data_IF_432389724133
#
_entry.id   IF_432389724133
#
_cell.length_a   1.000
_cell.length_b   1.000
_cell.length_c   1.000
_cell.angle_alpha   90.00
_cell.angle_beta   90.00
_cell.angle_gamma   90.00
#
_symmetry.space_group_name_H-M   'P 1'
#
loop_
_entity.id
_entity.type
_entity.pdbx_description
1 polymer ?
#
# COMPACT_ATOMS: atom_id res chain seq x y z
N UNK A 1 13.03 -15.50 -18.36
CA UNK A 1 13.42 -14.20 -19.27
C UNK A 1 12.25 -13.70 -19.39
N UNK A 2 11.35 -13.99 -20.55
CA UNK A 2 10.34 -13.51 -21.43
C UNK A 2 9.21 -12.78 -20.56
N UNK A 3 8.48 -14.02 -19.49
CA UNK A 3 7.72 -13.35 -18.95
C UNK A 3 7.91 -12.29 -17.60
N UNK A 4 9.09 -12.29 -17.18
CA UNK A 4 9.67 -11.05 -16.64
C UNK A 4 9.63 -9.75 -17.34
N UNK A 5 10.33 -9.65 -18.49
CA UNK A 5 10.21 -8.44 -19.35
C UNK A 5 9.05 -8.20 -19.44
N UNK A 6 8.16 -9.02 -20.23
CA UNK A 6 6.74 -8.87 -20.60
C UNK A 6 6.20 -7.49 -19.44
N UNK A 7 6.29 -8.38 -18.19
CA UNK A 7 5.69 -7.43 -16.82
C UNK A 7 5.83 -6.35 -16.74
N UNK A 8 7.25 -6.41 -16.90
CA UNK A 8 8.11 -4.88 -16.33
C UNK A 8 7.78 -4.20 -17.15
N UNK A 9 7.54 -4.15 -19.38
CA UNK A 9 7.56 -3.45 -20.10
C UNK A 9 5.68 -2.96 -20.00
N UNK A 10 4.66 -4.60 -19.60
CA UNK A 10 3.02 -3.69 -19.12
C UNK A 10 3.25 -2.86 -18.18
N UNK A 11 4.20 -3.11 -16.95
CA UNK A 11 4.00 -2.24 -15.56
C UNK A 11 4.52 -0.43 -16.26
N UNK A 12 5.12 -0.23 -17.57
CA UNK A 12 5.82 1.17 -17.50
C UNK A 12 4.39 1.41 -19.17
N UNK A 13 4.25 0.14 -19.49
CA UNK A 13 2.92 1.11 -20.32
C UNK A 13 1.14 1.15 -19.66
N UNK A 14 1.35 1.09 -18.35
CA UNK A 14 0.16 1.27 -17.74
C UNK A 14 1.05 2.50 -16.56
N UNK A 15 1.79 3.43 -16.24
CA UNK A 15 2.67 4.26 -15.59
C UNK A 15 1.46 5.02 -14.87
N UNK A 16 0.74 5.78 -15.81
CA UNK A 16 -0.13 6.43 -16.11
C UNK A 16 -1.62 6.18 -14.84
N UNK A 17 -1.80 4.66 -14.90
CA UNK A 17 -2.91 4.01 -14.21
C UNK A 17 -1.97 4.32 -12.84
N UNK A 18 -0.60 3.97 -12.33
CA UNK A 18 -0.01 3.91 -11.31
C UNK A 18 -0.21 5.54 -11.06
N UNK A 19 0.26 6.67 -11.71
CA UNK A 19 0.14 8.14 -11.12
C UNK A 19 -1.07 8.13 -10.21
N UNK A 20 -2.07 7.87 -10.89
CA UNK A 20 -3.50 8.26 -10.88
C UNK A 20 -4.07 7.19 -9.55
N UNK A 21 -3.43 6.20 -9.60
CA UNK A 21 -3.54 5.75 -8.32
C UNK A 21 -3.24 6.20 -6.67
N UNK A 22 -1.61 6.61 -7.39
CA UNK A 22 -1.12 7.53 -6.41
C UNK A 22 -1.83 9.09 -5.87
N UNK A 23 -2.04 9.38 -7.00
CA UNK A 23 -2.57 10.49 -7.00
C UNK A 23 -4.19 10.54 -5.66
N UNK A 24 -5.02 9.61 -6.12
CA UNK A 24 -6.29 9.34 -5.65
C UNK A 24 -5.87 9.14 -3.70
N UNK A 25 -5.04 8.29 -3.62
CA UNK A 25 -4.87 7.74 -2.44
C UNK A 25 -4.54 8.94 -1.77
N UNK A 26 -3.52 9.88 -2.52
CA UNK A 26 -3.37 11.14 -1.38
C UNK A 26 -4.30 12.30 -1.06
N UNK A 27 -5.24 11.86 -2.25
CA UNK A 27 -6.63 12.89 -2.00
C UNK A 27 -7.53 12.62 -0.60
N UNK A 28 -7.30 11.21 -0.16
CA UNK A 28 -8.21 10.78 0.75
C UNK A 28 -7.61 10.78 2.22
N UNK A 29 -7.82 12.22 2.91
CA UNK A 29 -7.08 12.59 4.03
C UNK A 29 -7.47 11.18 5.07
N UNK A 30 -6.68 10.55 5.55
CA UNK A 30 -6.36 9.73 6.40
C UNK A 30 -5.33 9.86 7.63
N UNK A 31 -5.71 11.07 8.32
CA UNK A 31 -4.56 11.63 9.39
C UNK A 31 -4.80 11.31 10.24
N UNK A 32 -3.75 10.29 10.92
CA UNK A 32 -3.73 9.74 12.53
C UNK A 32 -2.70 10.16 13.36
N UNK A 33 -3.12 10.96 14.63
CA UNK A 33 -4.62 11.04 14.95
C UNK A 33 -5.70 12.13 14.43
N UNK A 34 -6.57 11.70 13.82
CA UNK A 34 -7.47 10.98 15.52
C UNK A 34 -7.99 9.23 14.47
N UNK A 35 -7.27 9.24 13.52
CA UNK A 35 -7.25 8.18 12.93
C UNK A 35 -8.34 7.63 12.00
N UNK A 36 -9.58 8.74 11.04
CA UNK A 36 -10.39 8.55 10.52
C UNK A 36 -9.94 7.69 9.12
N UNK A 37 -9.88 6.44 9.15
CA UNK A 37 -9.67 5.23 8.37
C UNK A 37 -11.05 4.47 7.42
N UNK A 38 -11.85 5.14 7.46
CA UNK A 38 -13.36 4.38 6.56
C UNK A 38 -13.22 4.74 5.46
N UNK A 39 -12.66 6.42 4.71
CA UNK A 39 -12.56 6.56 3.31
C UNK A 39 -11.69 5.81 2.62
N UNK A 40 -10.44 5.78 3.34
CA UNK A 40 -9.29 5.25 2.47
C UNK A 40 -9.48 3.62 2.07
N UNK A 41 -10.05 2.72 3.64
CA UNK A 41 -10.37 1.49 3.48
C UNK A 41 -11.15 1.14 2.47
N UNK A 42 -12.78 2.08 2.62
CA UNK A 42 -13.30 1.83 0.83
C UNK A 42 -12.86 2.14 0.05
N UNK A 43 -11.93 2.97 -0.48
CA UNK A 43 -11.18 3.26 -1.87
C UNK A 43 -10.13 1.66 -1.59
N UNK A 44 -9.46 1.19 -0.65
CA UNK A 44 -8.75 0.55 -1.42
C UNK A 44 -9.27 -1.05 -1.51
N UNK A 45 -10.23 -0.98 -0.80
CA UNK A 45 -11.68 -2.30 -1.03
C UNK A 45 -11.83 -2.70 -2.35
N UNK A 46 -12.05 -1.28 -3.24
CA UNK A 46 -13.37 -1.44 -4.11
C UNK A 46 -12.04 -1.32 -4.85
N UNK A 47 -10.66 -1.10 -5.06
CA UNK A 47 -9.46 -1.27 -5.90
C UNK A 47 -9.30 -2.91 -6.04
N UNK A 48 -8.93 -3.40 -5.21
CA UNK A 48 -8.90 -4.90 -4.51
C UNK A 48 -10.13 -5.56 -5.30
N UNK A 49 -11.59 -5.09 -5.26
CA UNK A 49 -13.03 -5.78 -5.94
C UNK A 49 -12.79 -4.94 -7.37
N UNK A 50 -12.24 -4.54 -8.19
CA UNK A 50 -12.06 -4.04 -9.47
C UNK A 50 -11.28 -5.19 -9.95
N UNK A 51 -10.11 -5.17 -9.47
CA UNK A 51 -9.06 -6.62 -9.76
C UNK A 51 -9.30 -7.68 -9.53
N UNK A 52 -10.45 -7.70 -9.05
CA UNK A 52 -10.74 -9.35 -8.49
C UNK A 52 -9.85 -10.30 -7.43
N UNK A 53 -9.15 -9.44 -6.44
CA UNK A 53 -8.29 -9.74 -5.76
C UNK A 53 -9.29 -9.42 -4.17
N UNK A 54 -9.00 -11.22 -3.76
CA UNK A 54 -9.52 -11.61 -2.48
C UNK A 54 -9.10 -10.65 -1.62
N UNK A 55 -9.74 -10.20 -0.54
CA UNK A 55 -9.16 -9.62 0.64
C UNK A 55 -10.11 -9.94 1.85
N UNK A 56 -9.79 -9.57 2.85
CA UNK A 56 -10.19 -9.19 4.06
C UNK A 56 -10.63 -8.44 5.07
N UNK A 57 -11.07 -7.74 5.55
CA UNK A 57 -11.03 -6.48 6.45
C UNK A 57 -10.96 -6.38 8.22
N UNK A 58 -10.01 -6.61 8.79
CA UNK A 58 -9.87 -7.04 9.88
C UNK A 58 -9.54 -6.20 11.13
N UNK A 59 -10.74 -6.18 12.50
CA UNK A 59 -11.08 -5.00 13.51
C UNK A 59 -10.23 -5.08 13.89
N UNK A 60 -8.68 -5.18 14.99
CA UNK A 60 -8.51 -5.25 16.18
C UNK A 60 -9.44 -4.29 17.21
N UNK A 61 -9.81 -3.20 16.54
CA UNK A 61 -10.19 -2.09 17.54
C UNK A 61 -11.43 -1.64 16.45
N UNK A 62 -12.64 -1.05 16.69
CA UNK A 62 -13.77 -0.34 15.93
C UNK A 62 -13.00 0.31 15.06
N UNK A 63 -12.06 1.43 15.18
CA UNK A 63 -11.33 2.32 14.00
C UNK A 63 -10.07 1.83 13.73
N UNK A 64 -9.63 0.75 14.04
CA UNK A 64 -8.67 0.10 13.27
C UNK A 64 -8.40 -1.12 12.03
N UNK A 65 -9.00 -0.84 10.93
CA UNK A 65 -8.91 -1.54 9.91
C UNK A 65 -7.95 -1.71 9.01
N UNK A 66 -7.60 -3.49 9.23
CA UNK A 66 -6.36 -3.63 8.42
C UNK A 66 -6.83 -4.95 7.62
N UNK A 67 -6.27 -4.34 6.42
CA UNK A 67 -6.67 -5.13 4.96
C UNK A 67 -6.07 -6.35 4.72
N UNK A 68 -6.50 -7.40 4.56
CA UNK A 68 -5.51 -8.62 4.02
C UNK A 68 -5.80 -8.77 3.05
N UNK A 69 -4.78 -8.92 1.88
CA UNK A 69 -5.36 -9.43 0.45
C UNK A 69 -4.51 -10.36 -0.02
N UNK A 70 -4.51 -11.24 -0.76
CA UNK A 70 -4.15 -12.67 -0.99
C UNK A 70 -4.22 -13.09 -2.58
N UNK A 71 -3.20 -13.36 -3.19
CA UNK A 71 -2.98 -13.39 -4.94
C UNK A 71 -2.09 -14.44 -5.00
N UNK A 72 -2.28 -15.76 -5.79
CA UNK A 72 -1.83 -17.02 -6.02
C UNK A 72 -2.57 -17.97 -4.82
N UNK A 73 -1.74 -19.20 -5.16
CA UNK A 73 -1.96 -20.42 -4.44
C UNK A 73 -1.37 -20.51 -3.11
N UNK A 74 -2.44 -21.23 -2.20
CA UNK A 74 -1.80 -22.04 -0.70
C UNK A 74 -1.13 -22.88 -0.65
N UNK A 75 -0.07 -23.13 -0.18
CA UNK A 75 0.30 -24.04 0.46
C UNK A 75 2.03 -23.63 0.05
N UNK A 76 2.40 -22.75 -1.07
CA UNK A 76 3.43 -22.62 -1.24
C UNK A 76 4.28 -21.59 -0.74
N UNK A 77 5.58 -21.02 -1.23
CA UNK A 77 6.10 -19.85 -0.56
C UNK A 77 5.40 -18.48 -0.58
N UNK A 78 5.24 -17.89 0.50
CA UNK A 78 4.39 -16.44 0.52
C UNK A 78 5.67 -15.41 0.74
N UNK A 79 5.49 -14.52 -0.55
CA UNK A 79 5.37 -12.92 -0.02
C UNK A 79 4.77 -11.95 0.86
N UNK A 80 4.88 -11.44 1.80
CA UNK A 80 4.29 -10.29 2.28
C UNK A 80 4.57 -8.99 1.37
N UNK A 81 3.85 -8.48 1.40
CA UNK A 81 3.87 -7.20 0.42
C UNK A 81 3.03 -6.11 1.92
N UNK A 82 3.84 -5.03 2.23
CA UNK A 82 3.56 -4.40 3.71
C UNK A 82 3.28 -2.62 3.52
N UNK A 83 2.58 -2.07 3.67
CA UNK A 83 2.03 -0.86 3.68
C UNK A 83 1.28 -0.29 4.70
N UNK A 84 1.27 1.00 5.12
CA UNK A 84 0.11 1.84 5.92
C UNK A 84 -0.53 2.77 5.17
N UNK A 85 -1.87 3.17 5.20
CA UNK A 85 -2.71 4.07 4.61
C UNK A 85 -2.86 5.39 5.49
N UNK A 86 -2.22 5.27 7.15
CA UNK A 86 -2.63 6.63 7.40
C UNK A 86 -1.43 7.28 7.48
N UNK A 87 -1.50 8.64 7.30
CA UNK A 87 -0.44 10.31 7.37
C UNK A 87 -0.32 10.56 8.33
N UNK A 88 0.80 11.46 8.99
CA UNK A 88 0.78 12.49 10.09
C UNK A 88 0.14 13.59 9.42
N UNK A 89 -0.32 14.34 10.67
CA UNK A 89 -1.06 15.57 10.53
C UNK A 89 -0.41 16.79 9.64
N UNK A 90 -0.65 17.54 8.73
CA UNK A 90 -0.21 18.14 7.76
C UNK A 90 0.51 19.40 8.13
N UNK A 91 0.48 19.63 9.51
CA UNK A 91 1.12 20.53 10.37
C UNK A 91 0.64 22.23 9.95
N UNK A 92 1.61 23.25 10.17
CA UNK A 92 1.24 24.42 9.97
C UNK A 92 0.91 24.35 7.77
N UNK A 93 -0.70 25.01 7.78
CA UNK A 93 -1.19 24.89 6.06
C UNK A 93 -0.19 26.13 5.56
N UNK A 94 -0.23 27.24 5.79
CA UNK A 94 0.49 28.11 5.43
C UNK A 94 1.84 27.98 4.90
N UNK A 95 2.10 26.78 5.05
CA UNK A 95 4.15 26.52 4.40
C UNK A 95 3.65 25.58 3.34
N UNK A 96 2.47 24.91 2.83
CA UNK A 96 1.82 24.19 1.95
C UNK A 96 2.14 25.39 0.65
N UNK A 97 2.55 24.78 -0.39
CA UNK A 97 2.80 25.27 -1.93
C UNK A 97 1.35 24.74 -2.49
N UNK A 98 0.64 23.47 -2.14
CA UNK A 98 -0.92 23.29 -2.34
C UNK A 98 -1.22 22.84 -1.19
N UNK A 99 -2.60 22.42 -1.51
CA UNK A 99 -3.65 22.00 -0.56
C UNK A 99 -2.60 20.47 -0.11
N UNK A 100 -2.39 20.12 1.14
CA UNK A 100 -1.31 18.51 1.38
C UNK A 100 -2.11 17.51 0.79
N UNK A 101 -4.15 17.86 0.78
CA UNK A 101 -4.48 16.33 0.13
C UNK A 101 -5.37 16.57 -1.51
N UNK A 102 -4.21 17.44 -2.19
CA UNK A 102 -4.81 17.71 -3.64
C UNK A 102 -4.11 16.34 -4.38
N UNK A 103 -3.24 15.97 -3.94
CA UNK A 103 -2.45 15.10 -4.72
C UNK A 103 -2.23 15.35 -6.56
N UNK A 104 -1.71 16.91 -6.50
CA UNK A 104 -1.36 17.55 -7.66
C UNK A 104 0.29 16.45 -8.17
N UNK A 105 -0.24 16.83 -9.53
CA UNK A 105 1.12 15.81 -10.17
C UNK A 105 1.63 16.96 -11.02
N UNK A 106 2.62 17.80 -10.91
CA UNK A 106 3.26 18.44 -11.46
C UNK A 106 4.93 18.64 -11.68
N UNK A 107 5.62 18.97 -13.66
CA UNK A 107 7.19 18.62 -13.83
C UNK A 107 7.67 17.09 -12.65
N UNK A 108 6.63 16.35 -13.31
CA UNK A 108 7.24 14.61 -12.96
C UNK A 108 7.40 14.76 -11.64
N UNK A 109 6.42 15.35 -10.35
CA UNK A 109 6.28 15.37 -9.05
C UNK A 109 4.70 15.10 -8.59
N UNK A 110 4.83 14.40 -7.61
CA UNK A 110 3.89 14.37 -6.89
C UNK A 110 3.42 15.01 -5.31
N UNK A 111 2.66 15.76 -5.62
CA UNK A 111 2.75 16.68 -4.21
C UNK A 111 1.63 16.00 -3.10
N UNK A 112 1.73 16.38 -1.58
CA UNK A 112 0.82 15.80 -0.79
C UNK A 112 1.37 15.37 0.47
N UNK A 113 0.26 15.29 1.49
CA UNK A 113 0.74 14.40 2.48
C UNK A 113 0.77 13.09 2.12
N UNK A 114 1.81 11.99 2.39
CA UNK A 114 1.86 10.39 2.17
C UNK A 114 2.64 10.27 0.79
N UNK A 115 2.62 11.39 0.40
CA UNK A 115 3.34 11.26 -0.89
C UNK A 115 4.19 10.35 -0.98
N UNK A 116 5.47 10.78 -0.17
CA UNK A 116 6.44 10.04 0.01
C UNK A 116 6.38 8.77 0.84
N UNK A 117 5.75 9.08 2.15
CA UNK A 117 5.54 8.24 3.46
C UNK A 117 3.98 8.51 3.41
N UNK A 118 3.75 7.09 3.32
CA UNK A 118 3.54 6.30 2.07
C UNK A 118 3.29 5.65 1.32
N UNK A 119 1.62 6.58 0.91
CA UNK A 119 0.85 6.29 -0.20
C UNK A 119 1.41 5.98 -1.38
N UNK A 120 2.63 6.65 -2.10
CA UNK A 120 3.17 5.96 -3.17
C UNK A 120 3.68 4.83 -3.17
N UNK A 121 4.53 4.40 -2.01
CA UNK A 121 5.25 3.10 -2.01
C UNK A 121 3.63 1.95 -1.94
N UNK A 122 2.63 2.22 -0.90
CA UNK A 122 1.04 1.82 -1.14
C UNK A 122 0.65 1.33 -2.51
N UNK A 123 0.61 2.76 -3.14
CA UNK A 123 0.18 2.41 -5.04
C UNK A 123 0.86 1.53 -5.45
N UNK A 124 2.09 1.63 -5.23
CA UNK A 124 2.75 0.29 -5.99
C UNK A 124 2.54 -1.23 -5.85
N UNK A 125 2.59 -1.26 -4.32
CA UNK A 125 2.16 -2.12 -3.42
C UNK A 125 0.71 -3.35 -4.31
N UNK A 126 -0.30 -2.18 -4.79
CA UNK A 126 -1.77 -2.61 -4.80
C UNK A 126 -0.99 -2.50 -6.72
N UNK A 127 -1.21 -1.51 -7.10
CA UNK A 127 -1.15 -1.32 -8.42
C UNK A 127 -0.14 -2.79 -8.83
N UNK A 128 0.83 -3.41 -8.56
CA UNK A 128 2.00 -4.57 -8.65
C UNK A 128 0.73 -5.81 -8.73
N UNK A 129 -0.33 -5.98 -7.11
CA UNK A 129 -1.65 -7.18 -7.27
C UNK A 129 -2.11 -6.92 -8.57
N UNK A 130 -2.56 -5.66 -8.65
CA UNK A 130 -3.54 -5.14 -9.64
C UNK A 130 -2.95 -5.88 -10.99
N UNK A 131 -1.73 -6.20 -11.89
CA UNK A 131 -1.64 -5.99 -12.97
C UNK A 131 -1.30 -8.09 -12.86
N UNK A 132 -0.82 -8.12 -11.49
CA UNK A 132 -0.95 -9.08 -11.83
C UNK A 132 -1.97 -10.28 -11.60
N UNK A 133 -3.12 -10.13 -11.18
CA UNK A 133 -4.58 -10.46 -11.17
C UNK A 133 -5.19 -10.54 -12.28
N UNK A 134 -4.90 -9.03 -13.25
CA UNK A 134 -5.60 -8.85 -14.58
C UNK A 134 -4.70 -9.69 -15.35
N UNK A 135 -3.65 -9.91 -15.28
CA UNK A 135 -3.00 -10.61 -16.33
C UNK A 135 -3.01 -12.04 -16.00
N UNK A 136 -3.51 -12.26 -15.10
CA UNK A 136 -3.85 -13.59 -14.40
C UNK A 136 -2.57 -14.76 -14.18
N UNK A 137 -1.53 -13.84 -14.18
CA UNK A 137 -0.29 -14.60 -13.41
C UNK A 137 -0.24 -16.02 -12.92
N UNK A 138 0.01 -16.85 -13.20
CA UNK A 138 0.44 -18.24 -12.64
C UNK A 138 1.62 -18.02 -11.14
N UNK A 139 1.10 -17.83 -10.12
CA UNK A 139 2.27 -17.52 -9.05
C UNK A 139 2.63 -19.41 -8.47
N UNK A 140 3.98 -19.63 -8.69
CA UNK A 140 4.36 -20.92 -7.78
C UNK A 140 3.74 -20.37 -6.24
N UNK A 141 3.41 -20.17 -5.78
CA UNK A 141 3.44 -19.58 -4.47
C UNK A 141 2.33 -18.20 -4.24
N UNK A 142 1.97 -17.52 -3.11
CA UNK A 142 1.24 -16.95 -2.49
C UNK A 142 2.12 -15.10 -2.33
N UNK A 143 1.37 -14.01 -3.03
CA UNK A 143 1.61 -12.82 -2.67
C UNK A 143 0.18 -12.43 -1.66
N UNK A 144 0.69 -12.05 -0.29
CA UNK A 144 0.01 -11.41 0.87
C UNK A 144 0.18 -9.87 0.77
N UNK A 145 -0.76 -9.38 0.75
CA UNK A 145 -0.45 -7.45 0.63
C UNK A 145 -1.36 -7.16 2.43
N UNK A 146 -0.76 -6.91 3.65
CA UNK A 146 -1.23 -6.05 4.61
C UNK A 146 -0.98 -4.97 4.70
N UNK A 147 -2.03 -4.03 4.37
CA UNK A 147 -1.94 -2.68 4.99
C UNK A 147 -2.85 -2.24 5.91
N UNK A 148 -2.09 -1.71 6.61
CA UNK A 148 -2.42 -1.17 8.19
C UNK A 148 -2.63 0.52 8.36
N UNK A 149 -3.56 0.86 9.55
CA UNK A 149 -4.06 2.31 9.27
C UNK A 149 -3.11 2.33 10.60
N UNK A 150 -2.23 2.50 11.36
CA UNK A 150 -1.38 3.03 12.81
C UNK A 150 -0.21 3.04 12.53
N UNK A 151 0.52 2.87 11.92
CA UNK A 151 1.90 2.92 11.48
C UNK A 151 2.89 4.18 12.65
N UNK A 152 2.12 5.16 12.10
CA UNK A 152 2.40 6.67 12.59
C UNK A 152 1.81 6.92 13.70
N UNK A 153 1.44 6.20 14.25
CA UNK A 153 1.15 6.06 16.24
C UNK A 153 1.36 4.60 16.64
N UNK A 154 2.56 4.44 16.43
CA UNK A 154 3.01 3.12 16.90
C UNK A 154 2.84 1.84 16.14
N UNK A 155 2.21 1.57 15.32
CA UNK A 155 1.55 -0.27 14.96
C UNK A 155 1.20 -0.93 16.08
N UNK A 156 0.72 -0.56 16.87
CA UNK A 156 0.35 -1.27 18.00
C UNK A 156 -0.75 -2.30 17.47
N UNK A 157 -1.97 -1.90 16.70
CA UNK A 157 -3.67 -2.59 16.13
C UNK A 157 -2.96 -2.88 14.76
N UNK A 158 -1.96 -3.07 13.79
CA UNK A 158 -1.69 -2.92 12.85
C UNK A 158 -1.08 -4.11 12.31
N UNK A 159 0.96 -3.51 12.18
CA UNK A 159 1.25 -5.01 11.82
C UNK A 159 1.93 -5.84 13.10
N UNK A 160 1.94 -5.27 14.01
CA UNK A 160 2.28 -5.90 15.30
C UNK A 160 1.19 -6.71 15.65
N UNK A 161 -0.04 -6.46 15.53
CA UNK A 161 -1.37 -6.99 16.26
C UNK A 161 -1.08 -8.57 14.82
N UNK A 162 -1.24 -8.16 13.81
CA UNK A 162 -1.56 -8.98 12.62
C UNK A 162 -0.51 -10.13 12.36
N UNK A 163 1.22 -9.83 13.03
CA UNK A 163 1.59 -10.68 12.92
C UNK A 163 1.64 -11.76 14.43
N UNK A 164 1.74 -10.91 15.30
CA UNK A 164 1.10 -11.74 16.76
C UNK A 164 0.05 -12.64 16.87
N UNK A 165 -0.84 -12.15 15.98
CA UNK A 165 -2.26 -13.00 15.81
C UNK A 165 -2.23 -13.99 15.13
N UNK A 166 -1.45 -14.16 14.40
CA UNK A 166 -0.55 -15.08 13.37
C UNK A 166 -1.33 -15.08 12.29
N UNK A 167 -2.25 -13.88 11.89
CA UNK A 167 -2.68 -13.42 10.73
C UNK A 167 -1.89 -13.22 9.03
N UNK A 168 -0.65 -12.89 9.38
CA UNK A 168 -0.15 -12.33 8.40
C UNK A 168 1.57 -13.10 8.40
N UNK A 169 1.98 -14.08 8.23
CA UNK A 169 2.95 -15.47 7.94
C UNK A 169 3.64 -14.81 6.78
N UNK A 170 4.80 -15.08 6.44
CA UNK A 170 5.42 -16.02 5.07
C UNK A 170 7.19 -15.93 5.47
N UNK A 171 7.41 -15.93 4.13
CA UNK A 171 9.18 -16.98 3.68
C UNK A 171 10.03 -15.21 3.97
N UNK A 172 9.44 -14.35 3.24
CA UNK A 172 9.68 -12.82 3.08
C UNK A 172 8.95 -11.70 3.21
N UNK A 173 9.37 -10.57 3.38
CA UNK A 173 8.76 -9.62 3.53
C UNK A 173 9.02 -8.31 2.50
N UNK A 174 8.18 -7.35 1.78
CA UNK A 174 9.06 -6.10 1.15
C UNK A 174 7.60 -4.95 1.67
N UNK A 175 8.19 -4.24 2.39
CA UNK A 175 7.72 -2.50 2.88
C UNK A 175 7.84 -1.76 2.04
N UNK A 176 7.17 -1.08 1.53
CA UNK A 176 7.39 -0.11 0.48
C UNK A 176 7.05 1.45 1.22
N UNK A 177 8.10 1.31 2.77
CA UNK A 177 8.84 3.00 2.82
C UNK A 177 9.55 3.32 2.24
N UNK A 178 9.63 4.58 2.54
CA UNK A 178 10.52 5.23 1.46
C UNK A 178 12.03 5.41 2.44
N UNK A 179 13.06 4.67 1.72
CA UNK A 179 14.55 4.38 1.82
C UNK A 179 15.38 5.18 1.03
N UNK A 180 15.05 5.86 0.46
CA UNK A 180 15.95 6.74 -0.76
C UNK A 180 15.74 6.17 -2.16
N UNK A 181 16.08 6.92 -3.39
CA UNK A 181 15.84 6.68 -4.54
C UNK A 181 16.64 5.49 -5.03
N UNK A 182 17.62 5.09 -4.29
CA UNK A 182 18.61 4.01 -4.58
C UNK A 182 18.83 2.64 -3.64
N UNK A 183 18.24 2.94 -2.43
CA UNK A 183 18.25 2.13 -1.58
C UNK A 183 17.47 1.56 -0.98
N UNK A 184 18.07 -0.30 -1.20
CA UNK A 184 17.37 -1.08 -0.51
C UNK A 184 17.67 -1.69 0.66
N UNK A 185 16.93 -1.14 1.96
CA UNK A 185 16.75 -1.53 3.53
C UNK A 185 16.76 -3.35 3.12
N UNK A 186 17.71 -3.90 3.95
CA UNK A 186 17.59 -5.24 4.69
C UNK A 186 17.39 -5.38 6.14
N UNK A 187 16.66 -5.20 7.12
CA UNK A 187 16.22 -5.28 7.76
C UNK A 187 16.15 -3.74 9.09
N UNK A 188 14.96 -3.18 8.77
CA UNK A 188 15.35 -2.20 9.56
C UNK A 188 14.46 -2.65 10.86
N UNK A 189 15.27 -1.72 11.70
CA UNK A 189 15.77 -1.82 13.61
C UNK A 189 14.34 -1.09 13.57
N UNK A 190 12.62 -1.34 14.25
CA UNK A 190 12.28 -0.84 15.04
C UNK A 190 12.73 0.03 16.00
#
# INVERSE_FOLDING_TARGET
MQKHQYLVSLMEDRKEELLKLCSDLIKIPSVNPPGEMEAITSFICRYLEEHHISYEVLYPTPTTPNIVATLGRKGGRRLILNGHSDVVPPGNLEKWEFDPFSGEIRDGKIFGRGASDMKCGLAGLLFSMGVLSDEQVELDGEVMLAIVPDEEVSGSWGTKWLVESGMVTGDACIIAEPSGYFNCEIGQKG
#
